data_IF_209190538261
#
_entry.id   IF_209190538261
#
_cell.length_a   1.000
_cell.length_b   1.000
_cell.length_c   1.000
_cell.angle_alpha   90.00
_cell.angle_beta   90.00
_cell.angle_gamma   90.00
#
_symmetry.space_group_name_H-M   'P 1'
#
loop_
_entity.id
_entity.type
_entity.pdbx_description
1 polymer ?
#
# COMPACT_ATOMS: atom_id res chain seq x y z
N UNK A 1 -2.88 13.92 -6.40
CA UNK A 1 -3.50 12.90 -7.97
C UNK A 1 -4.06 11.87 -8.05
N UNK A 2 -5.04 12.38 -9.20
CA UNK A 2 -6.34 11.15 -9.26
C UNK A 2 -5.94 10.07 -9.78
N UNK A 3 -6.50 9.01 -9.78
CA UNK A 3 -6.05 7.33 -10.64
C UNK A 3 -6.74 7.00 -10.25
N UNK A 4 -7.66 6.10 -12.05
CA UNK A 4 -8.24 5.12 -11.70
C UNK A 4 -7.94 3.88 -11.90
N UNK A 5 -8.02 2.97 -11.09
CA UNK A 5 -7.38 1.43 -10.61
C UNK A 5 -8.54 0.77 -10.97
N UNK A 6 -8.13 -0.42 -11.66
CA UNK A 6 -8.89 -1.84 -11.98
C UNK A 6 -8.96 -2.84 -11.46
N UNK A 7 -9.77 -3.99 -11.44
CA UNK A 7 -9.72 -5.05 -10.50
C UNK A 7 -8.70 -5.77 -11.10
N UNK A 8 -7.59 -6.18 -10.19
CA UNK A 8 -6.65 -6.91 -10.31
C UNK A 8 -5.48 -5.97 -10.94
N UNK A 9 -5.65 -4.43 -10.49
CA UNK A 9 -4.65 -4.02 -11.12
C UNK A 9 -3.03 -4.59 -9.88
N UNK A 10 -1.86 -4.61 -9.94
CA UNK A 10 -0.43 -4.99 -9.26
C UNK A 10 0.01 -3.62 -9.42
N UNK A 11 0.34 -3.31 -8.47
CA UNK A 11 1.00 -2.24 -7.75
C UNK A 11 2.07 -2.98 -6.56
N UNK A 12 3.26 -2.91 -7.06
CA UNK A 12 4.96 -3.48 -6.16
C UNK A 12 4.13 -2.92 -4.97
N UNK A 13 5.07 -3.92 -3.90
CA UNK A 13 5.53 -3.83 -2.18
C UNK A 13 6.42 -2.46 -2.77
N UNK A 14 6.06 -1.42 -2.04
CA UNK A 14 6.96 -0.36 -2.08
C UNK A 14 6.89 0.20 -0.82
N UNK A 15 7.40 1.71 -0.61
CA UNK A 15 7.57 2.30 0.11
C UNK A 15 7.77 3.94 -0.14
N UNK A 16 7.67 4.64 0.61
CA UNK A 16 7.89 6.26 0.44
C UNK A 16 9.54 6.43 1.44
N UNK A 17 10.23 7.56 1.02
CA UNK A 17 11.58 7.74 1.78
C UNK A 17 11.23 8.85 2.43
N UNK A 18 10.68 10.21 1.72
CA UNK A 18 10.71 11.40 1.97
C UNK A 18 9.45 11.99 2.47
N UNK A 19 8.23 11.90 2.35
CA UNK A 19 7.07 11.73 2.53
C UNK A 19 6.11 11.00 3.02
N UNK A 20 5.04 10.97 4.24
CA UNK A 20 4.18 9.97 4.32
C UNK A 20 2.79 10.35 3.03
N UNK A 21 1.72 10.00 3.22
CA UNK A 21 0.87 9.96 1.81
C UNK A 21 -0.23 9.28 2.36
N UNK A 22 -1.64 10.73 1.91
CA UNK A 22 -2.53 10.00 2.04
C UNK A 22 -3.64 9.66 1.06
N UNK A 23 -4.16 8.10 0.86
CA UNK A 23 -5.16 8.22 -0.12
C UNK A 23 -6.48 8.18 0.33
N UNK A 24 -7.29 8.53 -0.52
CA UNK A 24 -8.76 8.87 -0.33
C UNK A 24 -9.43 7.91 -1.87
N UNK A 25 -10.48 6.97 -1.30
CA UNK A 25 -10.63 6.04 -2.17
C UNK A 25 -12.46 7.42 -2.32
N UNK A 26 -12.51 7.40 -3.68
CA UNK A 26 -13.88 8.52 -3.93
C UNK A 26 -14.86 7.39 -4.60
N UNK A 27 -14.52 6.50 -5.31
CA UNK A 27 -15.29 5.35 -5.46
C UNK A 27 -14.63 4.09 -5.45
N UNK A 28 -15.45 3.03 -5.31
CA UNK A 28 -15.36 1.35 -5.66
C UNK A 28 -14.76 0.81 -4.28
N UNK A 29 -13.99 -0.29 -4.08
CA UNK A 29 -13.91 -0.70 -2.72
C UNK A 29 -12.21 -1.05 -3.19
N UNK A 30 -11.22 -1.77 -1.99
CA UNK A 30 -10.07 -1.57 -1.97
C UNK A 30 -9.16 -1.74 -0.18
N UNK A 31 -8.49 -2.60 -0.57
CA UNK A 31 -7.50 -2.12 0.56
C UNK A 31 -6.26 -1.78 0.45
N UNK A 32 -5.36 -1.27 1.02
CA UNK A 32 -4.13 -0.78 1.51
C UNK A 32 -3.79 -1.66 2.46
N UNK A 33 -2.81 -2.35 1.67
CA UNK A 33 -2.44 -3.52 2.38
C UNK A 33 -1.17 -2.98 2.97
N UNK A 34 -0.21 -3.39 4.61
CA UNK A 34 0.81 -2.91 5.14
C UNK A 34 1.76 -4.21 5.12
N UNK A 35 2.99 -3.94 5.02
CA UNK A 35 3.85 -5.65 5.51
C UNK A 35 4.99 -5.22 6.20
N UNK A 36 5.61 -5.76 7.23
CA UNK A 36 6.70 -6.05 8.14
C UNK A 36 8.16 -6.44 7.59
N UNK A 37 8.81 -5.99 7.16
CA UNK A 37 10.54 -6.21 6.77
C UNK A 37 10.51 -7.87 7.64
N UNK A 38 10.92 -9.07 7.45
CA UNK A 38 11.14 -10.35 8.15
C UNK A 38 12.38 -11.18 7.05
N UNK A 39 13.51 -10.50 7.14
CA UNK A 39 14.65 -10.82 6.56
C UNK A 39 15.01 -12.53 6.68
N UNK A 40 14.91 -13.47 7.59
CA UNK A 40 15.08 -14.75 8.32
C UNK A 40 13.70 -15.53 7.98
N UNK A 41 12.83 -14.80 7.28
CA UNK A 41 11.54 -15.82 7.51
C UNK A 41 11.24 -16.07 5.84
N UNK A 42 10.88 -17.46 5.77
CA UNK A 42 10.63 -17.78 4.54
C UNK A 42 8.97 -17.75 3.82
N UNK A 43 8.65 -17.48 3.04
CA UNK A 43 7.41 -16.55 2.29
C UNK A 43 6.39 -18.40 2.37
N UNK A 44 7.01 -19.45 2.60
CA UNK A 44 6.53 -20.55 2.50
C UNK A 44 6.11 -21.24 3.56
N UNK A 45 6.77 -20.61 4.93
CA UNK A 45 6.18 -20.85 6.48
C UNK A 45 4.70 -20.72 6.42
N UNK A 46 3.85 -20.98 8.15
CA UNK A 46 2.74 -21.12 8.73
C UNK A 46 2.49 -19.84 8.92
N UNK A 47 2.63 -18.46 8.00
CA UNK A 47 1.70 -16.90 8.17
C UNK A 47 0.88 -17.56 6.90
N UNK A 48 -0.32 -17.11 7.89
CA UNK A 48 -1.39 -16.91 7.06
C UNK A 48 -2.03 -15.39 6.12
N UNK A 49 -1.36 -14.46 6.28
CA UNK A 49 -1.23 -13.47 5.25
C UNK A 49 -0.59 -13.32 3.84
N UNK A 50 -0.38 -12.69 3.61
CA UNK A 50 0.31 -12.25 1.71
C UNK A 50 1.83 -12.20 2.25
N UNK A 51 2.92 -12.86 1.61
CA UNK A 51 3.95 -12.61 1.39
C UNK A 51 4.74 -11.91 0.20
N UNK A 52 5.87 -11.19 0.18
CA UNK A 52 6.41 -10.46 -0.86
C UNK A 52 8.02 -10.12 -0.82
N UNK A 53 8.28 -9.93 -1.91
CA UNK A 53 9.65 -9.42 -1.41
C UNK A 53 10.47 -8.13 -2.04
N UNK A 54 10.98 -7.27 -1.20
CA UNK A 54 11.45 -6.30 -1.91
C UNK A 54 13.37 -5.65 -1.51
N UNK A 55 13.45 -4.27 -2.07
CA UNK A 55 14.94 -4.54 -1.93
C UNK A 55 15.04 -3.50 -1.19
N UNK A 56 15.70 -3.49 0.19
CA UNK A 56 16.03 -3.12 1.17
C UNK A 56 17.18 -2.13 1.83
N UNK A 57 17.80 -1.76 1.16
CA UNK A 57 19.24 -0.88 1.50
C UNK A 57 20.44 -1.99 0.77
N UNK A 58 19.62 -1.81 -0.41
CA UNK A 58 20.32 -2.90 -1.49
C UNK A 58 20.09 -4.22 -1.31
N UNK A 59 19.62 -4.51 -0.76
CA UNK A 59 19.47 -6.44 -0.05
C UNK A 59 17.77 -6.68 -0.63
N UNK A 60 18.06 -7.77 -1.31
CA UNK A 60 16.87 -8.47 -1.55
C UNK A 60 16.02 -9.30 -0.16
N UNK A 61 14.90 -8.89 0.63
CA UNK A 61 14.33 -8.94 2.22
C UNK A 61 13.00 -9.33 1.49
N UNK A 62 12.71 -10.27 2.36
CA UNK A 62 11.42 -10.72 2.19
C UNK A 62 9.87 -9.45 3.59
N UNK A 63 8.75 -9.60 3.15
CA UNK A 63 7.88 -8.85 3.80
C UNK A 63 6.48 -9.42 3.91
N UNK A 64 5.71 -9.62 4.85
CA UNK A 64 5.10 -10.00 5.20
C UNK A 64 3.60 -9.20 5.46
N UNK A 65 2.52 -9.35 5.25
CA UNK A 65 1.42 -8.62 5.10
C UNK A 65 1.22 -8.36 6.58
N UNK A 66 1.40 -7.55 7.57
CA UNK A 66 1.24 -7.36 8.80
C UNK A 66 -0.55 -6.76 9.13
N UNK A 67 -1.15 -5.67 8.79
CA UNK A 67 -2.68 -5.31 8.35
C UNK A 67 -3.09 -5.16 6.96
N UNK A 68 -4.22 -4.74 6.81
CA UNK A 68 -4.93 -4.05 5.77
C UNK A 68 -6.21 -2.87 6.38
N UNK A 69 -5.84 -2.40 5.19
CA UNK A 69 -7.13 -1.19 5.39
C UNK A 69 -8.36 -1.13 4.29
N UNK A 70 -9.35 -1.14 4.98
CA UNK A 70 -10.44 -1.63 3.98
C UNK A 70 -10.69 0.39 3.69
N UNK A 71 -10.72 0.59 2.36
CA UNK A 71 -10.82 2.05 1.55
C UNK A 71 -12.47 1.50 0.75
N UNK A 72 -13.64 1.86 1.00
CA UNK A 72 -14.93 1.47 0.60
C UNK A 72 -15.82 2.57 0.69
N UNK A 73 -15.86 3.73 -0.02
CA UNK A 73 -17.21 4.69 0.37
C UNK A 73 -18.69 4.10 0.86
N UNK A 74 -19.28 3.59 0.02
CA UNK A 74 -20.45 2.92 0.29
C UNK A 74 -20.92 2.24 2.09
N UNK A 75 -19.52 1.62 2.38
CA UNK A 75 -19.11 1.18 4.24
C UNK A 75 -19.03 2.37 4.91
N UNK A 76 -18.76 3.77 4.41
CA UNK A 76 -17.93 4.80 4.93
C UNK A 76 -16.56 5.01 5.59
N UNK A 77 -15.93 4.01 4.37
CA UNK A 77 -14.45 4.07 4.84
C UNK A 77 -13.87 4.62 3.72
N UNK A 78 -13.52 5.83 3.51
CA UNK A 78 -12.43 6.49 2.45
C UNK A 78 -11.24 7.24 2.45
N UNK A 79 -10.31 6.64 3.50
CA UNK A 79 -9.08 6.85 2.91
C UNK A 79 -7.97 6.68 4.53
N UNK A 80 -6.90 6.65 4.04
CA UNK A 80 -5.83 6.04 4.67
C UNK A 80 -4.40 6.38 4.65
N UNK A 81 -4.00 7.20 6.11
CA UNK A 81 -2.32 7.86 6.00
C UNK A 81 -1.75 6.79 6.12
N UNK A 82 -0.63 7.32 5.31
CA UNK A 82 0.26 6.32 4.52
C UNK A 82 1.59 6.72 5.67
N UNK A 83 2.17 6.20 6.25
CA UNK A 83 3.25 6.65 7.51
C UNK A 83 5.03 6.91 6.44
N UNK A 84 5.27 7.64 6.37
CA UNK A 84 6.94 7.92 5.84
C UNK A 84 7.53 6.29 6.22
N UNK A 85 7.98 5.49 5.23
CA UNK A 85 8.67 4.88 4.94
C UNK A 85 8.09 2.81 5.32
N UNK A 86 6.23 3.31 5.20
CA UNK A 86 5.68 2.07 5.49
C UNK A 86 5.53 1.25 3.87
N UNK A 87 5.98 -0.04 4.07
CA UNK A 87 5.80 -0.72 2.91
C UNK A 87 4.36 -0.98 2.91
N UNK A 88 4.20 -0.70 1.75
CA UNK A 88 2.39 -1.02 1.10
C UNK A 88 2.43 -1.31 0.09
N UNK A 89 1.49 -2.01 -0.51
CA UNK A 89 0.55 -2.32 -1.71
C UNK A 89 -1.06 -1.91 -1.87
N UNK A 90 -1.50 -2.26 -2.66
CA UNK A 90 -2.64 -1.98 -3.15
C UNK A 90 -3.62 -3.45 -3.54
N UNK A 91 -5.08 -3.89 -3.09
CA UNK A 91 -5.41 -4.54 -3.48
C UNK A 91 -7.40 -4.51 -4.04
N UNK A 92 -7.30 -4.70 -5.12
CA UNK A 92 -8.59 -3.87 -5.76
C UNK A 92 -9.23 -4.30 -6.41
N UNK A 93 -10.43 -4.29 -5.53
CA UNK A 93 -11.88 -5.63 -5.59
C UNK A 93 -13.08 -4.99 -6.52
N UNK A 94 -12.87 -4.12 -6.43
CA UNK A 94 -13.84 -3.25 -7.91
C UNK A 94 -12.84 -1.63 -8.97
N UNK A 95 -13.92 -1.52 -9.50
CA UNK A 95 -12.59 -0.67 -10.08
C UNK A 95 -13.20 0.66 -9.61
N UNK A 96 -11.90 1.22 -8.49
CA UNK A 96 -11.86 2.55 -7.71
C UNK A 96 -11.10 3.37 -8.15
N UNK A 97 -11.59 4.91 -7.76
CA UNK A 97 -10.91 6.25 -8.28
C UNK A 97 -10.39 6.31 -6.94
N UNK A 98 -9.00 6.86 -6.63
CA UNK A 98 -8.21 7.28 -5.42
C UNK A 98 -7.85 8.67 -5.57
N UNK A 99 -7.79 9.38 -4.62
CA UNK A 99 -7.07 10.44 -4.98
C UNK A 99 -5.66 10.48 -3.85
N UNK A 100 -4.71 10.56 -4.18
CA UNK A 100 -3.36 10.81 -3.57
C UNK A 100 -2.75 12.09 -3.15
N UNK A 101 -2.14 12.45 -1.83
CA UNK A 101 -1.61 13.89 -1.39
C UNK A 101 -0.59 13.38 -0.64
N UNK A 102 0.33 13.92 -1.14
CA UNK A 102 1.88 13.56 -0.32
C UNK A 102 2.05 14.96 0.67
N UNK A 103 2.11 14.27 2.02
CA UNK A 103 2.86 15.27 3.09
C UNK A 103 4.10 16.10 2.41
N UNK A 104 4.48 17.07 2.57
CA UNK A 104 5.62 17.87 2.25
C UNK A 104 5.68 19.02 1.52
N UNK A 105 6.72 20.13 1.98
CA UNK A 105 7.10 21.00 0.77
C UNK A 105 7.01 20.43 -0.76
N UNK A 106 5.71 21.06 -1.71
CA UNK A 106 6.04 21.01 -3.16
C UNK A 106 7.55 21.88 -3.18
N UNK A 107 8.09 20.75 -4.51
CA UNK A 107 9.51 21.20 -4.37
C UNK A 107 9.88 21.23 -6.02
N UNK A 108 9.59 22.55 -6.30
CA UNK A 108 9.66 22.83 -7.83
C UNK A 108 10.89 22.15 -8.74
N UNK A 109 10.66 21.73 -9.77
CA UNK A 109 12.21 20.52 -10.22
C UNK A 109 13.05 21.83 -10.78
#
# INVERSE_FOLDING_TARGET
MLNALEVGTKVPIHRHLETSETTVCLQGCMDVVFYDLRPNEDCGGPFMGGCGTVIADGMETNVFERYRVRLCPREGKYGVQIPLGAWHSVEVYEPSTIFEAKDGAYRPV
#
